data_IF_113021969073
#
_entry.id   IF_113021969073
#
_cell.length_a   1.000
_cell.length_b   1.000
_cell.length_c   1.000
_cell.angle_alpha   90.00
_cell.angle_beta   90.00
_cell.angle_gamma   90.00
#
_symmetry.space_group_name_H-M   'P 1'
#
loop_
_entity.id
_entity.type
_entity.pdbx_description
1 polymer ?
#
# COMPACT_ATOMS: atom_id res chain seq x y z
N UNK A 1 -4.80 -5.99 2.41
CA UNK A 1 -5.21 -5.68 0.91
C UNK A 1 -6.58 -5.25 1.60
N UNK A 2 -6.86 -4.71 2.37
CA UNK A 2 -8.50 -3.70 2.44
C UNK A 2 -8.35 -2.81 1.77
N UNK A 3 -7.61 -2.38 1.49
CA UNK A 3 -7.72 -0.75 1.11
C UNK A 3 -7.86 -1.04 -0.45
N UNK A 4 -7.03 -1.60 -0.88
CA UNK A 4 -6.88 -2.12 -2.50
C UNK A 4 -8.51 -2.79 -3.33
N UNK A 5 -9.15 -3.94 -2.08
CA UNK A 5 -10.04 -4.57 -2.42
C UNK A 5 -11.47 -3.98 -1.64
N UNK A 6 -11.75 -3.55 -0.59
CA UNK A 6 -12.90 -3.12 -0.01
C UNK A 6 -12.84 -1.55 0.10
N UNK A 7 -11.99 -1.09 -0.50
CA UNK A 7 -12.40 0.52 -0.17
C UNK A 7 -11.93 1.40 -0.92
N UNK A 8 -10.70 1.75 -1.94
CA UNK A 8 -10.17 3.05 -3.01
C UNK A 8 -9.60 2.41 -4.34
N UNK A 9 -9.65 1.01 -3.95
CA UNK A 9 -8.64 0.24 -4.97
C UNK A 9 -10.05 0.33 -6.21
N UNK A 10 -9.37 -0.20 -7.97
CA UNK A 10 -10.63 -0.34 -8.81
C UNK A 10 -11.29 -1.42 -8.88
N UNK A 11 -11.60 -2.26 -7.82
CA UNK A 11 -11.96 -3.31 -8.05
C UNK A 11 -11.83 -3.50 -6.36
N UNK A 12 -13.60 -3.97 -6.26
CA UNK A 12 -14.11 -4.17 -4.69
C UNK A 12 -14.96 -5.57 -4.91
N UNK A 13 -14.66 -7.02 -3.69
CA UNK A 13 -15.31 -7.94 -3.69
C UNK A 13 -16.49 -7.49 -2.81
N UNK A 14 -17.26 -7.62 -2.96
CA UNK A 14 -18.91 -7.19 -2.74
C UNK A 14 -19.80 -8.21 -2.14
N UNK A 15 -20.21 -8.35 -1.13
CA UNK A 15 -21.57 -9.33 -0.93
C UNK A 15 -20.70 -10.66 -0.48
N UNK A 16 -19.37 -10.99 -0.53
CA UNK A 16 -19.04 -12.41 -0.61
C UNK A 16 -18.68 -13.06 -1.83
N UNK A 17 -18.94 -12.18 -2.91
CA UNK A 17 -18.56 -12.81 -4.24
C UNK A 17 -17.21 -13.32 -4.42
N UNK A 18 -16.81 -14.18 -5.04
CA UNK A 18 -15.67 -14.71 -5.27
C UNK A 18 -14.81 -14.31 -6.74
N UNK A 19 -15.67 -13.35 -7.50
CA UNK A 19 -15.23 -12.30 -8.21
C UNK A 19 -15.09 -11.00 -7.92
N UNK A 20 -14.22 -10.05 -8.39
CA UNK A 20 -14.15 -8.57 -8.01
C UNK A 20 -15.24 -8.08 -8.97
N UNK A 21 -15.90 -7.04 -9.00
CA UNK A 21 -16.54 -6.00 -9.27
C UNK A 21 -15.74 -4.42 -9.44
N UNK A 22 -15.91 -3.87 -10.48
CA UNK A 22 -15.54 -2.64 -10.40
C UNK A 22 -15.81 -1.46 -9.85
N UNK A 23 -15.00 -0.89 -9.09
CA UNK A 23 -15.21 0.32 -8.24
C UNK A 23 -14.98 1.55 -9.46
N UNK A 24 -16.37 2.41 -9.24
CA UNK A 24 -16.41 3.41 -10.02
C UNK A 24 -16.16 4.56 -9.51
N UNK A 25 -15.44 4.74 -7.79
CA UNK A 25 -15.23 5.86 -7.03
C UNK A 25 -13.69 5.32 -6.44
N UNK A 26 -13.08 4.56 -7.69
CA UNK A 26 -11.75 4.12 -7.29
C UNK A 26 -11.15 5.65 -7.03
N UNK A 27 -10.01 5.67 -6.23
CA UNK A 27 -8.76 6.67 -6.50
C UNK A 27 -8.00 6.61 -7.70
N UNK A 28 -7.97 5.28 -8.19
CA UNK A 28 -7.07 5.46 -9.62
C UNK A 28 -7.69 5.81 -10.89
N UNK A 29 -8.60 6.59 -10.70
CA UNK A 29 -9.24 7.80 -11.56
C UNK A 29 -8.74 8.67 -11.63
N UNK A 30 -8.13 9.32 -10.66
CA UNK A 30 -7.42 10.51 -10.15
C UNK A 30 -5.67 10.34 -10.27
N UNK A 31 -5.19 9.32 -9.50
CA UNK A 31 -4.01 9.23 -9.17
C UNK A 31 -3.20 7.85 -9.34
N UNK A 32 -2.00 7.84 -9.53
CA UNK A 32 -1.39 6.44 -9.70
C UNK A 32 -1.45 5.84 -8.21
N UNK A 33 -1.97 4.39 -7.88
CA UNK A 33 -1.73 4.18 -6.28
C UNK A 33 -1.02 3.05 -6.09
N UNK A 34 -0.21 3.01 -5.03
CA UNK A 34 0.71 1.88 -4.71
C UNK A 34 0.41 1.52 -3.34
N UNK A 35 -0.35 0.21 -3.54
CA UNK A 35 -1.09 -0.82 -2.29
C UNK A 35 0.16 -1.20 -1.38
N UNK A 36 1.07 -1.54 -0.23
CA UNK A 36 1.39 -2.10 0.66
C UNK A 36 0.94 -2.74 1.50
N UNK A 37 1.18 -4.00 1.31
CA UNK A 37 0.62 -4.81 2.74
C UNK A 37 1.48 -5.46 3.53
N UNK A 38 1.87 -4.93 4.74
CA UNK A 38 2.47 -4.77 5.99
C UNK A 38 2.08 -4.93 7.39
N UNK A 39 2.52 -5.26 8.28
CA UNK A 39 4.07 -5.92 7.59
C UNK A 39 4.83 -7.03 7.00
N UNK A 40 5.52 -7.46 7.07
CA UNK A 40 6.15 -8.70 6.17
C UNK A 40 5.59 -9.76 7.06
N UNK A 41 4.66 -11.20 6.06
CA UNK A 41 3.13 -11.75 6.51
C UNK A 41 2.51 -11.52 6.54
N UNK A 42 1.92 -10.06 5.80
CA UNK A 42 0.59 -9.79 5.46
C UNK A 42 0.24 -9.69 4.24
N UNK A 43 -1.17 -10.21 3.68
CA UNK A 43 -1.28 -10.31 2.38
C UNK A 43 -0.21 -10.82 1.60
N UNK A 44 0.24 -10.25 0.77
CA UNK A 44 1.25 -10.49 -0.46
C UNK A 44 2.56 -10.47 0.29
N UNK A 45 2.71 -9.71 1.36
CA UNK A 45 3.86 -9.79 1.90
C UNK A 45 4.48 -11.12 2.17
N UNK A 46 6.19 -11.31 2.00
CA UNK A 46 6.59 -12.57 2.60
C UNK A 46 7.86 -12.28 3.20
N UNK A 47 8.47 -12.96 3.91
CA UNK A 47 10.04 -12.61 4.18
C UNK A 47 10.06 -13.11 5.62
N UNK A 48 11.12 -12.89 6.21
CA UNK A 48 11.32 -13.41 7.46
C UNK A 48 10.86 -12.04 8.46
N UNK A 49 10.14 -12.51 9.25
CA UNK A 49 9.24 -11.48 10.16
C UNK A 49 10.01 -10.84 11.08
N UNK A 50 10.89 -10.10 11.32
CA UNK A 50 11.84 -9.31 12.12
C UNK A 50 10.99 -8.22 12.60
N UNK A 51 9.61 -7.87 12.85
CA UNK A 51 9.32 -6.23 12.70
C UNK A 51 8.39 -6.60 13.75
N UNK A 52 8.87 -6.07 14.95
CA UNK A 52 7.97 -5.90 16.25
C UNK A 52 7.62 -4.97 16.66
N UNK A 53 7.62 -3.60 15.93
CA UNK A 53 6.67 -2.65 16.50
C UNK A 53 6.65 -1.86 15.35
N UNK A 54 5.88 -1.10 14.85
CA UNK A 54 5.83 0.04 13.71
C UNK A 54 7.20 1.16 13.67
N UNK A 55 8.36 1.37 14.37
CA UNK A 55 9.41 2.00 14.66
C UNK A 55 10.41 0.91 13.81
N UNK A 56 10.42 -0.53 14.09
CA UNK A 56 11.12 -1.17 13.47
C UNK A 56 10.38 -1.73 11.93
N UNK A 57 9.62 -1.34 11.52
CA UNK A 57 8.83 -1.60 10.30
C UNK A 57 9.13 -0.08 9.11
N UNK A 58 9.41 1.07 9.90
CA UNK A 58 9.90 1.93 8.71
C UNK A 58 10.75 1.76 7.77
N UNK A 59 11.88 1.00 8.28
CA UNK A 59 12.91 0.97 7.26
C UNK A 59 12.52 0.62 6.14
N UNK A 60 11.86 -0.60 6.53
CA UNK A 60 11.51 -1.97 5.30
C UNK A 60 10.19 -1.03 4.54
N UNK A 61 9.31 0.01 4.70
CA UNK A 61 8.97 0.79 4.00
C UNK A 61 9.54 1.92 3.11
N UNK A 62 10.57 2.04 3.61
CA UNK A 62 11.66 3.18 3.25
C UNK A 62 12.51 2.33 1.95
N UNK A 63 13.08 1.47 2.44
CA UNK A 63 13.71 0.56 1.13
C UNK A 63 12.41 0.04 0.46
N UNK A 64 11.28 -0.06 0.74
CA UNK A 64 10.36 -0.74 -0.50
C UNK A 64 10.10 0.62 -1.39
N UNK A 65 10.25 1.64 -0.96
CA UNK A 65 9.79 2.68 -1.88
C UNK A 65 11.09 3.28 -2.81
N UNK A 66 12.31 3.12 -2.18
CA UNK A 66 13.46 3.05 -2.47
C UNK A 66 13.50 2.39 -4.20
N UNK A 67 13.53 1.29 -3.62
CA UNK A 67 13.25 -0.29 -4.92
C UNK A 67 12.23 -0.39 -5.53
N UNK A 68 11.11 0.42 -5.24
CA UNK A 68 10.33 0.79 -6.31
C UNK A 68 10.72 1.58 -7.12
N UNK A 69 10.91 3.09 -6.42
CA UNK A 69 11.73 3.83 -7.43
C UNK A 69 12.65 3.97 -8.41
N UNK A 70 13.73 2.73 -8.00
CA UNK A 70 15.15 2.40 -8.68
C UNK A 70 14.04 1.45 -10.02
N UNK A 71 12.82 0.86 -9.58
CA UNK A 71 12.30 -0.23 -10.74
C UNK A 71 11.79 0.89 -11.70
N UNK A 72 10.81 2.29 -11.32
CA UNK A 72 10.23 2.96 -12.23
C UNK A 72 10.55 4.40 -11.85
N UNK A 73 11.74 5.10 -12.49
CA UNK A 73 12.42 6.40 -11.99
C UNK A 73 10.83 7.09 -12.80
N UNK A 74 10.27 6.85 -13.65
CA UNK A 74 9.57 7.75 -13.93
C UNK A 74 8.49 8.41 -13.25
N UNK A 75 8.35 7.79 -12.23
CA UNK A 75 7.31 8.32 -10.98
C UNK A 75 7.85 9.24 -9.59
N UNK A 76 9.36 9.18 -9.98
CA UNK A 76 10.02 9.76 -8.89
C UNK A 76 9.60 11.27 -8.75
N UNK A 77 9.49 11.64 -9.83
CA UNK A 77 9.46 13.21 -10.38
C UNK A 77 7.95 13.73 -9.59
N UNK A 78 6.73 13.00 -9.36
CA UNK A 78 5.82 13.13 -9.25
C UNK A 78 5.47 13.57 -7.87
N UNK A 79 4.60 14.66 -7.63
CA UNK A 79 3.70 14.53 -5.91
C UNK A 79 3.28 13.51 -5.32
N UNK A 80 4.16 13.38 -4.15
CA UNK A 80 3.89 12.01 -3.39
C UNK A 80 2.85 12.21 -2.03
N UNK A 81 2.47 11.38 -1.76
CA UNK A 81 1.36 10.79 -0.68
C UNK A 81 1.09 9.61 0.28
N UNK A 82 1.17 9.80 1.68
CA UNK A 82 0.94 8.65 2.30
C UNK A 82 -0.76 8.36 2.70
N UNK A 83 -1.15 7.52 2.99
CA UNK A 83 -2.67 7.58 3.23
C UNK A 83 -2.11 6.07 3.83
N UNK A 84 -2.69 6.51 5.44
CA UNK A 84 -2.59 4.69 6.26
C UNK A 84 -3.83 5.06 7.21
N UNK A 85 -4.05 3.82 7.39
CA UNK A 85 -5.12 3.19 7.33
C UNK A 85 -5.18 2.63 9.03
N UNK A 86 -5.76 2.17 10.31
CA UNK A 86 -5.72 2.22 11.74
C UNK A 86 -4.68 1.36 11.97
N UNK A 87 -3.84 1.63 12.61
CA UNK A 87 -3.00 0.91 13.51
C UNK A 87 -1.42 0.84 13.12
N UNK A 88 -0.54 1.68 12.41
CA UNK A 88 0.14 1.98 11.20
C UNK A 88 0.26 3.19 10.69
N UNK A 89 1.63 4.05 11.42
CA UNK A 89 2.55 4.89 11.06
C UNK A 89 1.95 6.35 11.05
N UNK A 90 2.16 6.99 12.16
CA UNK A 90 2.67 7.91 12.09
C UNK A 90 3.97 8.52 11.79
N UNK A 91 3.88 8.43 9.98
CA UNK A 91 5.38 9.38 9.46
C UNK A 91 5.24 10.42 9.44
N UNK A 92 5.75 11.03 11.02
CA UNK A 92 6.25 12.00 10.35
C UNK A 92 7.78 12.54 9.78
N UNK A 93 6.98 13.56 9.10
CA UNK A 93 7.88 14.19 7.30
C UNK A 93 9.35 14.28 8.03
N UNK A 94 10.28 13.76 7.38
CA UNK A 94 11.32 14.21 7.36
C UNK A 94 11.87 15.88 6.28
#
# INVERSE_FOLDING_TARGET
MIGLFQENGPCHFVNGASTPSLNNASWNNYANMLYVDQPIGVGFSYGTDDVTSTVTAAPYVWKLLQAFYAQFPEYESRDFAIFTEVNFFSLHTL
#
